data_IF_852117183493
#
_entry.id   IF_852117183493
#
_cell.length_a   1.000
_cell.length_b   1.000
_cell.length_c   1.000
_cell.angle_alpha   90.00
_cell.angle_beta   90.00
_cell.angle_gamma   90.00
#
_symmetry.space_group_name_H-M   'P 1'
#
loop_
_entity.id
_entity.type
_entity.pdbx_description
1 polymer ?
#
# COMPACT_ATOMS: atom_id res chain seq x y z
N UNK A 1 20.76 12.04 8.02
CA UNK A 1 19.41 11.92 7.76
C UNK A 1 19.28 9.74 7.29
N UNK A 2 18.03 9.37 7.70
CA UNK A 2 17.56 8.40 7.54
C UNK A 2 16.08 8.39 7.55
N UNK A 3 15.95 7.61 6.15
CA UNK A 3 14.74 6.48 5.99
C UNK A 3 14.16 5.74 7.10
N UNK A 4 12.99 5.71 7.45
CA UNK A 4 12.48 4.81 8.64
C UNK A 4 11.32 4.32 8.73
N UNK A 5 10.75 2.91 8.42
CA UNK A 5 9.75 2.85 8.41
C UNK A 5 8.69 3.25 9.74
N UNK A 6 7.80 3.98 10.01
CA UNK A 6 7.07 4.90 10.39
C UNK A 6 7.09 4.00 11.57
N UNK A 7 6.73 2.95 11.74
CA UNK A 7 6.41 2.07 13.20
C UNK A 7 7.79 1.46 13.97
N UNK A 8 9.09 2.02 13.67
CA UNK A 8 10.19 2.18 14.53
C UNK A 8 10.53 3.21 14.93
N UNK A 9 9.66 4.25 14.45
CA UNK A 9 9.76 6.24 15.32
C UNK A 9 9.16 5.82 17.02
N UNK A 10 8.62 4.87 17.53
CA UNK A 10 8.36 4.90 19.00
C UNK A 10 9.24 4.50 19.53
N UNK A 11 9.87 3.27 19.01
CA UNK A 11 11.32 2.76 19.64
C UNK A 11 12.47 3.63 19.57
N UNK A 12 12.76 4.37 18.43
CA UNK A 12 13.76 5.39 18.49
C UNK A 12 13.76 6.55 18.83
N UNK A 13 12.76 7.08 19.34
CA UNK A 13 12.05 8.35 19.69
C UNK A 13 12.31 7.77 21.55
N UNK A 14 12.17 6.31 21.94
CA UNK A 14 11.98 5.70 23.36
C UNK A 14 13.83 6.15 23.98
N UNK A 15 14.22 5.39 22.73
CA UNK A 15 15.70 5.48 23.11
C UNK A 15 16.63 6.72 22.82
N UNK A 16 16.24 7.99 22.07
CA UNK A 16 16.71 9.17 22.32
C UNK A 16 17.06 9.63 20.82
N UNK A 17 16.83 8.43 19.90
CA UNK A 17 17.93 8.34 18.86
C UNK A 17 17.87 9.32 17.68
N UNK A 18 16.75 9.83 17.73
CA UNK A 18 15.64 11.13 16.61
C UNK A 18 15.46 12.34 17.37
N UNK A 19 15.77 13.20 17.05
CA UNK A 19 15.16 14.80 17.42
C UNK A 19 13.70 15.16 17.18
N UNK A 20 13.37 15.85 17.49
CA UNK A 20 12.05 16.67 17.74
C UNK A 20 12.02 17.81 16.50
N UNK A 21 11.50 17.76 15.47
CA UNK A 21 12.02 18.19 13.97
C UNK A 21 10.72 19.47 13.86
N UNK A 22 9.70 19.87 15.13
CA UNK A 22 8.57 20.33 15.00
C UNK A 22 9.09 21.68 14.38
N UNK A 23 9.96 22.49 15.19
CA UNK A 23 10.33 23.21 14.77
C UNK A 23 10.69 23.56 13.13
N UNK A 24 11.53 22.71 12.73
CA UNK A 24 12.01 22.96 11.57
C UNK A 24 10.79 23.10 10.32
N UNK A 25 9.67 22.76 10.87
CA UNK A 25 9.19 22.46 9.66
C UNK A 25 8.16 23.82 8.80
N UNK A 26 8.16 23.94 7.95
CA UNK A 26 7.59 25.60 7.60
C UNK A 26 6.31 25.30 7.51
N UNK A 27 5.39 25.64 7.85
CA UNK A 27 4.09 25.81 7.67
C UNK A 27 3.19 25.56 6.00
N UNK A 28 4.39 25.90 5.27
CA UNK A 28 3.87 25.72 3.72
C UNK A 28 3.71 24.00 3.54
N UNK A 29 4.11 23.28 4.17
CA UNK A 29 4.83 22.06 4.00
C UNK A 29 3.94 21.15 4.52
N UNK A 30 3.55 21.29 6.08
CA UNK A 30 2.85 21.18 6.82
C UNK A 30 0.92 21.50 6.61
N UNK A 31 1.10 22.50 5.66
CA UNK A 31 -0.64 22.67 5.14
C UNK A 31 -0.95 21.65 4.48
N UNK A 32 0.27 21.59 3.39
CA UNK A 32 0.00 20.59 2.68
C UNK A 32 0.25 19.19 1.73
N UNK A 33 0.34 18.19 3.50
CA UNK A 33 0.01 17.04 3.73
C UNK A 33 -0.86 16.60 4.30
N UNK A 34 -1.77 15.74 3.73
CA UNK A 34 -2.88 14.78 5.25
C UNK A 34 -2.65 15.02 6.37
N UNK A 35 -3.49 15.01 7.02
CA UNK A 35 -3.59 15.23 8.19
C UNK A 35 -3.27 13.55 9.04
N UNK A 36 -3.61 12.50 8.30
CA UNK A 36 -3.84 11.26 8.21
C UNK A 36 -2.15 10.67 8.10
N UNK A 37 -1.51 11.48 7.27
CA UNK A 37 -0.12 10.78 6.87
C UNK A 37 1.04 11.88 8.05
N UNK A 38 0.44 12.98 8.33
CA UNK A 38 1.12 13.26 9.60
C UNK A 38 1.06 12.79 10.82
N UNK A 39 -0.05 12.22 10.85
CA UNK A 39 -0.48 10.98 12.42
C UNK A 39 0.63 9.85 12.07
N UNK A 40 0.97 9.78 11.43
CA UNK A 40 2.03 8.39 11.35
C UNK A 40 3.66 8.80 11.74
N UNK A 41 3.86 10.30 12.05
CA UNK A 41 4.78 10.54 12.71
C UNK A 41 4.87 11.73 13.46
N UNK A 42 3.55 11.94 14.37
CA UNK A 42 3.09 12.42 15.67
C UNK A 42 3.70 11.49 16.48
N UNK A 43 4.13 11.95 17.91
CA UNK A 43 3.72 11.92 19.04
C UNK A 43 4.03 12.67 20.07
N UNK A 44 3.41 12.33 21.05
CA UNK A 44 3.14 13.76 21.76
C UNK A 44 2.90 15.05 21.40
N UNK A 45 2.12 15.08 20.37
CA UNK A 45 2.03 16.79 19.34
C UNK A 45 3.42 17.34 18.78
N UNK A 46 4.65 16.49 18.97
CA UNK A 46 5.77 16.92 18.66
C UNK A 46 6.08 15.86 17.00
N UNK A 47 6.54 16.31 15.86
CA UNK A 47 6.86 15.12 14.78
C UNK A 47 8.36 15.23 14.88
N UNK A 48 8.48 13.49 14.44
CA UNK A 48 10.23 12.95 14.83
C UNK A 48 10.68 12.26 13.59
N UNK A 49 9.89 12.80 12.25
CA UNK A 49 10.50 12.52 11.06
C UNK A 49 9.21 13.53 9.84
N UNK A 50 10.23 13.72 9.17
CA UNK A 50 9.07 14.29 7.42
C UNK A 50 8.33 12.73 6.45
N UNK A 51 7.24 13.06 6.81
CA UNK A 51 6.52 11.80 5.68
C UNK A 51 7.22 11.86 4.33
N UNK A 52 7.62 10.63 3.65
CA UNK A 52 8.40 11.06 2.42
C UNK A 52 7.77 9.87 1.46
N UNK A 53 8.00 8.50 2.06
CA UNK A 53 7.47 7.54 0.57
C UNK A 53 5.87 6.28 1.61
N UNK A 54 5.07 6.62 0.93
CA UNK A 54 3.67 5.62 1.54
C UNK A 54 3.17 4.96 0.45
N UNK A 55 2.41 3.97 0.97
CA UNK A 55 1.65 2.76 0.19
C UNK A 55 0.71 2.47 0.36
N UNK A 56 -0.48 1.63 -0.20
CA UNK A 56 -1.44 1.58 0.39
C UNK A 56 -1.59 -0.08 -0.49
N UNK A 57 -2.33 -1.20 0.40
CA UNK A 57 -2.32 -2.26 -0.44
C UNK A 57 -3.18 -2.22 -1.18
N UNK A 58 -3.30 -3.04 -2.56
CA UNK A 58 -3.98 -2.91 -3.52
C UNK A 58 -4.08 -4.34 -4.18
N UNK A 59 -5.04 -4.60 -5.22
CA UNK A 59 -4.50 -6.01 -6.30
C UNK A 59 -4.40 -5.42 -7.40
N UNK A 60 -3.50 -6.10 -7.34
CA UNK A 60 -2.77 -6.79 -9.18
C UNK A 60 -3.57 -7.76 -9.56
N UNK A 61 -4.02 -7.39 -10.64
CA UNK A 61 -4.76 -8.34 -11.81
C UNK A 61 -4.31 -8.10 -13.20
N UNK A 62 -3.93 -9.66 -13.65
CA UNK A 62 -3.52 -9.79 -14.74
C UNK A 62 -4.74 -10.02 -15.62
N UNK A 63 -4.42 -9.11 -16.21
CA UNK A 63 -5.57 -9.12 -17.27
C UNK A 63 -5.44 -9.68 -18.92
N UNK A 64 -4.22 -10.29 -19.54
CA UNK A 64 -4.34 -11.41 -19.94
C UNK A 64 -4.84 -12.84 -19.64
N UNK A 65 -4.98 -13.06 -18.30
CA UNK A 65 -5.79 -14.10 -17.38
C UNK A 65 -6.72 -13.89 -17.42
N UNK A 66 -7.75 -12.94 -17.05
CA UNK A 66 -9.09 -12.88 -17.31
C UNK A 66 -9.57 -12.89 -18.77
N UNK A 67 -8.92 -12.17 -19.81
CA UNK A 67 -9.20 -12.34 -21.55
C UNK A 67 -9.30 -14.10 -21.49
N UNK A 68 -8.24 -14.91 -21.02
CA UNK A 68 -8.38 -16.24 -21.51
C UNK A 68 -9.06 -16.97 -21.34
N UNK A 69 -9.97 -16.46 -19.88
CA UNK A 69 -10.88 -16.95 -18.63
C UNK A 69 -12.28 -16.84 -19.23
N UNK A 70 -12.08 -15.60 -20.65
CA UNK A 70 -13.76 -15.34 -20.65
C UNK A 70 -13.90 -14.07 -20.01
N UNK A 71 -13.50 -13.67 -19.03
CA UNK A 71 -13.99 -12.39 -17.78
C UNK A 71 -13.73 -11.38 -18.62
N UNK A 72 -15.14 -10.35 -18.88
CA UNK A 72 -15.08 -9.11 -18.95
C UNK A 72 -14.97 -8.30 -18.06
N UNK A 73 -14.11 -7.74 -17.50
CA UNK A 73 -14.30 -6.60 -16.87
C UNK A 73 -14.56 -5.47 -16.68
N UNK A 74 -15.75 -4.94 -16.72
CA UNK A 74 -16.42 -3.32 -16.76
C UNK A 74 -16.15 -2.23 -16.02
N UNK A 75 -16.22 -3.49 -14.25
CA UNK A 75 -15.84 -2.39 -13.14
C UNK A 75 -15.29 -3.20 -11.91
N UNK A 76 -14.47 -2.40 -11.35
CA UNK A 76 -13.59 -2.57 -10.24
C UNK A 76 -14.50 -3.16 -9.17
N UNK A 77 -14.16 -4.74 -8.94
CA UNK A 77 -14.73 -5.54 -7.39
C UNK A 77 -15.18 -4.61 -6.40
N UNK A 78 -16.20 -4.52 -5.61
CA UNK A 78 -16.82 -4.03 -4.27
C UNK A 78 -17.12 -4.49 -3.37
N UNK A 79 -16.44 -6.32 -3.54
CA UNK A 79 -16.47 -7.08 -2.22
C UNK A 79 -15.69 -8.32 -2.32
N UNK A 80 -14.96 -8.83 -1.29
CA UNK A 80 -14.69 -9.85 -1.62
C UNK A 80 -15.24 -11.15 -2.48
N UNK A 81 -16.79 -11.34 -2.05
CA UNK A 81 -17.09 -12.20 -2.86
C UNK A 81 -17.57 -12.32 -4.64
N UNK A 82 -17.37 -11.31 -4.81
CA UNK A 82 -17.14 -10.89 -6.08
C UNK A 82 -16.02 -11.17 -6.90
N UNK A 83 -15.12 -11.40 -5.71
CA UNK A 83 -13.63 -11.11 -6.76
C UNK A 83 -12.89 -12.92 -6.59
N UNK A 84 -13.47 -13.12 -5.17
CA UNK A 84 -13.59 -15.19 -5.45
C UNK A 84 -14.40 -15.18 -6.33
N UNK A 85 -15.23 -14.91 -7.03
CA UNK A 85 -16.30 -15.20 -8.23
C UNK A 85 -15.42 -15.31 -9.15
N UNK A 86 -14.53 -13.81 -9.39
CA UNK A 86 -13.95 -14.07 -10.15
C UNK A 86 -12.78 -15.21 -10.14
N UNK A 87 -11.51 -14.81 -9.22
CA UNK A 87 -10.99 -16.25 -9.14
C UNK A 87 -11.17 -17.62 -9.71
N UNK A 88 -12.67 -17.69 -9.18
CA UNK A 88 -13.14 -19.24 -9.30
C UNK A 88 -13.48 -19.10 -10.99
N UNK A 89 -14.04 -18.69 -11.51
CA UNK A 89 -14.01 -18.48 -12.75
C UNK A 89 -12.62 -18.74 -13.82
N UNK A 90 -11.17 -18.15 -13.24
CA UNK A 90 -10.46 -18.45 -13.85
C UNK A 90 -9.39 -19.22 -13.06
N UNK A 91 -9.62 -19.81 -12.44
CA UNK A 91 -9.46 -21.63 -12.52
C UNK A 91 -9.67 -22.37 -12.83
N UNK A 92 -10.95 -21.97 -12.92
CA UNK A 92 -11.92 -22.76 -13.52
C UNK A 92 -11.62 -23.34 -15.41
N UNK A 93 -12.13 -22.15 -15.94
CA UNK A 93 -11.53 -21.62 -17.52
C UNK A 93 -9.88 -22.41 -17.70
N UNK A 94 -8.86 -21.88 -16.60
CA UNK A 94 -7.72 -21.97 -17.13
C UNK A 94 -7.03 -23.68 -16.78
N UNK A 95 -7.46 -23.80 -15.85
CA UNK A 95 -7.31 -25.46 -14.91
C UNK A 95 -5.97 -25.44 -14.39
N UNK A 96 -4.57 -24.45 -14.99
CA UNK A 96 -3.82 -24.72 -14.64
C UNK A 96 -3.27 -23.24 -13.92
N UNK A 97 -3.85 -22.53 -13.90
CA UNK A 97 -3.27 -20.94 -12.69
C UNK A 97 -4.18 -20.83 -11.76
N UNK A 98 -3.83 -20.00 -10.98
CA UNK A 98 -4.59 -19.89 -9.56
C UNK A 98 -5.50 -18.57 -9.89
N UNK A 99 -5.87 -18.54 -9.23
CA UNK A 99 -6.98 -17.45 -9.20
C UNK A 99 -6.79 -16.28 -8.20
N UNK A 100 -6.70 -16.65 -7.19
CA UNK A 100 -5.82 -15.43 -6.12
C UNK A 100 -4.99 -15.89 -5.19
N UNK A 101 -4.04 -14.38 -4.95
CA UNK A 101 -3.11 -14.77 -3.65
C UNK A 101 -3.18 -13.60 -2.92
N UNK A 102 -3.57 -14.06 -1.71
CA UNK A 102 -3.63 -13.06 -0.36
C UNK A 102 -2.22 -13.19 0.67
N UNK A 103 -1.55 -12.39 0.61
CA UNK A 103 -0.17 -12.39 1.48
C UNK A 103 -0.33 -12.81 2.86
N UNK A 104 -0.11 -13.51 3.82
CA UNK A 104 -0.43 -13.68 5.55
C UNK A 104 0.58 -13.97 6.09
N UNK A 105 1.71 -13.32 5.57
CA UNK A 105 3.43 -14.09 6.36
C UNK A 105 3.87 -12.32 6.77
N UNK A 106 3.16 -11.14 5.83
CA UNK A 106 3.55 -9.93 6.19
C UNK A 106 2.09 -9.21 7.11
N UNK A 107 3.05 -8.88 8.09
CA UNK A 107 1.62 -8.24 8.96
C UNK A 107 0.92 -7.03 8.49
N UNK A 108 2.04 -6.12 7.21
CA UNK A 108 0.74 -5.02 7.03
C UNK A 108 -0.66 -5.41 5.96
N UNK A 109 -0.28 -6.34 5.29
CA UNK A 109 -0.92 -6.99 3.80
C UNK A 109 -1.83 -7.63 4.80
N UNK A 110 -1.84 -8.70 6.13
CA UNK A 110 -2.32 -9.27 6.58
C UNK A 110 -3.41 -8.35 7.54
N UNK A 111 -2.98 -7.50 8.46
CA UNK A 111 -4.27 -6.62 8.52
C UNK A 111 -4.87 -6.01 7.73
N UNK A 112 -4.49 -5.16 6.72
CA UNK A 112 -5.21 -4.52 5.78
C UNK A 112 -6.05 -5.90 5.14
N UNK A 113 -6.01 -7.06 4.81
CA UNK A 113 -7.03 -7.76 4.79
C UNK A 113 -7.90 -8.20 5.99
N UNK A 114 -8.06 -7.97 6.26
CA UNK A 114 -8.41 -8.26 8.14
C UNK A 114 -9.47 -7.42 8.19
N UNK A 115 -9.01 -6.04 7.79
CA UNK A 115 -10.00 -4.40 8.00
C UNK A 115 -10.83 -4.62 6.73
N UNK A 116 -10.51 -4.86 5.75
CA UNK A 116 -10.91 -4.70 4.38
C UNK A 116 -12.08 -5.55 4.97
N UNK A 117 -11.61 -7.22 5.11
CA UNK A 117 -12.70 -8.18 5.18
C UNK A 117 -13.92 -7.41 6.15
N UNK A 118 -13.34 -6.96 7.51
CA UNK A 118 -14.59 -7.22 8.42
C UNK A 118 -14.69 -5.84 8.76
N UNK A 119 -14.20 -4.51 8.34
CA UNK A 119 -14.64 -3.21 8.36
C UNK A 119 -14.38 -2.63 9.53
N UNK A 120 -13.26 -3.41 10.38
CA UNK A 120 -13.00 -2.94 11.81
C UNK A 120 -11.61 -2.63 11.70
N UNK A 121 -11.29 -2.13 12.81
CA UNK A 121 -9.71 -1.85 13.42
C UNK A 121 -9.39 -2.94 14.27
N UNK A 122 -8.15 -3.07 13.84
CA UNK A 122 -7.33 -4.57 14.24
C UNK A 122 -6.59 -3.63 15.93
N UNK A 123 -6.48 -2.40 15.55
CA UNK A 123 -6.16 -1.62 17.26
C UNK A 123 -7.40 -0.49 17.47
N UNK A 124 -8.09 -0.64 18.69
CA UNK A 124 -8.61 0.54 19.01
C UNK A 124 -8.90 0.55 20.53
N UNK A 125 -8.20 1.89 20.79
CA UNK A 125 -7.83 2.51 21.93
C UNK A 125 -6.94 1.76 22.57
N UNK A 126 -6.11 1.68 21.41
CA UNK A 126 -4.71 0.71 22.33
C UNK A 126 -4.63 -0.32 22.76
N UNK A 127 -5.85 -0.98 22.39
CA UNK A 127 -6.16 -2.58 22.56
C UNK A 127 -6.44 -3.53 21.26
N UNK A 128 -5.48 -4.49 20.75
CA UNK A 128 -5.46 -5.24 19.85
C UNK A 128 -6.52 -5.90 19.75
N UNK A 129 -7.44 -6.06 19.24
CA UNK A 129 -8.63 -6.88 18.54
C UNK A 129 -8.84 -7.97 17.57
N UNK A 130 -8.20 -8.79 17.50
CA UNK A 130 -7.72 -9.59 16.44
C UNK A 130 -8.77 -11.34 16.93
N UNK A 131 -8.82 -11.34 17.95
CA UNK A 131 -9.41 -12.32 18.89
C UNK A 131 -11.02 -11.83 18.65
N UNK A 132 -11.67 -11.82 17.83
CA UNK A 132 -13.74 -11.95 17.48
C UNK A 132 -14.16 -12.46 16.20
N UNK A 133 -15.28 -13.02 16.36
CA UNK A 133 -16.19 -13.30 15.51
C UNK A 133 -15.67 -13.05 14.26
N UNK A 134 -15.70 -11.97 13.61
CA UNK A 134 -15.33 -11.61 12.80
C UNK A 134 -13.93 -11.80 11.92
N UNK A 135 -12.66 -11.68 12.75
CA UNK A 135 -11.67 -12.09 12.33
C UNK A 135 -11.60 -13.39 12.27
N UNK A 136 -12.10 -14.21 12.46
CA UNK A 136 -12.30 -15.62 12.41
C UNK A 136 -13.16 -16.09 11.36
N UNK A 137 -13.98 -15.26 10.81
CA UNK A 137 -14.93 -15.14 9.82
C UNK A 137 -13.96 -15.13 8.31
N UNK A 138 -13.07 -13.55 8.58
CA UNK A 138 -12.40 -13.53 7.67
C UNK A 138 -11.21 -14.84 7.45
N UNK A 139 -10.52 -14.86 8.85
CA UNK A 139 -9.82 -16.32 8.48
C UNK A 139 -10.39 -17.70 7.93
N UNK A 140 -11.75 -18.40 8.36
CA UNK A 140 -12.59 -18.85 7.68
C UNK A 140 -12.70 -18.86 5.90
N UNK A 141 -12.82 -17.38 5.83
CA UNK A 141 -12.85 -17.14 4.39
C UNK A 141 -11.16 -17.31 3.24
N UNK A 142 -9.99 -17.27 3.97
CA UNK A 142 -8.90 -17.94 3.62
C UNK A 142 -9.10 -18.98 3.58
N UNK A 143 -9.16 -19.85 4.47
CA UNK A 143 -8.67 -21.21 4.69
C UNK A 143 -10.01 -21.97 3.37
N UNK A 144 -10.84 -21.06 3.14
CA UNK A 144 -12.27 -21.35 2.07
C UNK A 144 -11.20 -21.77 0.33
N UNK A 145 -10.16 -20.02 0.92
CA UNK A 145 -9.80 -20.24 -1.02
C UNK A 145 -8.83 -21.30 -1.01
N UNK A 146 -8.34 -21.81 -0.08
CA UNK A 146 -6.91 -22.57 -0.28
C UNK A 146 -7.75 -24.22 -0.09
N UNK A 147 -8.30 -25.11 0.86
CA UNK A 147 -8.56 -26.33 0.76
C UNK A 147 -10.30 -26.27 0.37
N UNK A 148 -10.94 -25.46 -0.20
CA UNK A 148 -12.48 -25.57 -0.21
C UNK A 148 -12.71 -25.92 -1.98
N UNK A 149 -12.50 -23.90 -2.16
CA UNK A 149 -12.37 -23.34 -3.72
C UNK A 149 -11.26 -23.93 -4.38
N UNK A 150 -10.24 -24.26 -3.94
CA UNK A 150 -8.15 -24.61 -4.28
C UNK A 150 -8.38 -23.48 -5.13
N UNK A 151 -8.54 -21.94 -5.48
CA UNK A 151 -8.25 -20.82 -6.31
C UNK A 151 -6.96 -20.15 -5.51
N UNK A 152 -6.65 -20.55 -4.33
CA UNK A 152 -5.30 -19.84 -3.74
C UNK A 152 -3.97 -20.88 -3.54
N UNK A 153 -3.12 -20.83 -4.20
CA UNK A 153 -2.02 -21.69 -3.68
C UNK A 153 -1.87 -21.96 -1.64
N UNK A 154 -1.48 -23.05 -1.91
CA UNK A 154 -1.04 -23.61 -0.28
C UNK A 154 0.59 -23.55 -0.13
N UNK A 155 0.85 -22.95 0.96
CA UNK A 155 2.23 -23.43 1.11
C UNK A 155 3.09 -22.45 0.91
N UNK A 156 2.79 -21.53 0.15
CA UNK A 156 4.16 -20.43 -0.63
C UNK A 156 4.05 -19.39 0.17
N UNK A 157 5.35 -18.76 -0.18
CA UNK A 157 5.85 -17.25 0.22
C UNK A 157 5.05 -16.09 -0.86
N UNK A 158 5.32 -15.10 -0.29
CA UNK A 158 4.68 -14.07 -1.26
C UNK A 158 5.74 -13.56 -2.02
N UNK A 159 6.95 -13.95 -2.06
CA UNK A 159 7.94 -14.12 -2.42
C UNK A 159 7.60 -15.21 -4.49
N UNK A 160 7.11 -16.50 -4.10
CA UNK A 160 6.83 -17.40 -4.96
C UNK A 160 5.35 -17.17 -5.54
N UNK A 161 4.37 -16.06 -4.66
CA UNK A 161 3.38 -15.94 -5.43
C UNK A 161 3.49 -14.73 -6.40
N UNK A 162 4.95 -14.06 -5.81
CA UNK A 162 4.84 -12.65 -7.23
C UNK A 162 5.22 -13.29 -8.49
N UNK A 163 6.56 -14.83 -8.46
CA UNK A 163 7.11 -15.61 -9.18
C UNK A 163 5.87 -15.84 -9.96
N UNK A 164 4.96 -16.76 -9.70
CA UNK A 164 3.59 -17.01 -10.05
C UNK A 164 2.69 -15.70 -10.96
N UNK A 165 2.69 -14.99 -10.36
CA UNK A 165 2.05 -13.45 -10.86
C UNK A 165 2.82 -13.08 -12.35
N UNK A 166 4.56 -12.74 -11.98
CA UNK A 166 4.98 -12.04 -13.43
C UNK A 166 4.77 -12.93 -14.44
N UNK A 167 4.45 -14.79 -14.04
CA UNK A 167 4.91 -15.89 -15.14
C UNK A 167 4.02 -15.91 -16.02
N UNK A 168 2.75 -14.78 -15.13
CA UNK A 168 1.09 -15.67 -16.30
C UNK A 168 0.30 -16.51 -15.43
N UNK A 169 0.68 -17.03 -14.02
CA UNK A 169 0.39 -18.23 -13.39
C UNK A 169 -0.71 -17.98 -12.56
N UNK A 170 -0.82 -16.28 -11.61
CA UNK A 170 -2.22 -15.88 -11.02
C UNK A 170 -2.35 -14.74 -11.48
N UNK A 171 -3.55 -14.78 -11.38
CA UNK A 171 -5.07 -14.19 -11.50
C UNK A 171 -5.01 -12.79 -10.95
N UNK A 172 -5.02 -12.69 -9.25
CA UNK A 172 -5.54 -11.60 -8.77
C UNK A 172 -4.17 -12.11 -7.51
N UNK A 173 -3.65 -10.92 -7.51
CA UNK A 173 -2.61 -10.51 -6.16
C UNK A 173 -3.04 -9.78 -5.22
N UNK A 174 -2.65 -9.44 -3.83
CA UNK A 174 -2.83 -8.62 -3.23
C UNK A 174 -1.58 -7.96 -2.86
N UNK A 175 -1.25 -6.71 -3.43
CA UNK A 175 0.20 -6.07 -3.38
C UNK A 175 -0.15 -4.92 -2.91
N UNK A 176 1.64 -4.51 -2.67
CA UNK A 176 1.87 -3.42 -2.55
C UNK A 176 1.84 -2.31 -3.41
N UNK A 177 1.20 -1.04 -3.19
CA UNK A 177 1.36 -0.04 -4.68
C UNK A 177 2.32 0.56 -4.93
N UNK A 178 3.59 0.63 -3.59
CA UNK A 178 5.20 0.92 -4.24
C UNK A 178 5.82 -0.18 -5.28
N UNK A 179 5.20 -1.56 -5.39
CA UNK A 179 5.66 -2.62 -6.22
C UNK A 179 5.16 -2.30 -7.80
N UNK A 180 4.14 -1.36 -7.99
CA UNK A 180 3.61 -1.17 -9.57
C UNK A 180 4.58 -1.01 -10.40
N UNK A 181 5.09 0.21 -10.56
CA UNK A 181 6.37 0.40 -11.45
C UNK A 181 7.27 -0.55 -11.57
N UNK A 182 7.62 -1.70 -10.36
CA UNK A 182 8.94 -2.67 -11.06
C UNK A 182 7.82 -3.73 -11.54
N UNK A 183 6.66 -3.84 -10.79
CA UNK A 183 6.00 -5.47 -11.80
C UNK A 183 5.28 -5.01 -12.98
N UNK A 184 5.04 -3.81 -13.48
CA UNK A 184 4.80 -3.53 -14.57
C UNK A 184 6.11 -3.62 -16.23
N UNK A 185 7.46 -2.92 -15.45
CA UNK A 185 8.50 -3.08 -15.81
C UNK A 185 9.10 -4.47 -16.45
N UNK A 186 8.22 -5.90 -15.34
CA UNK A 186 9.05 -7.06 -15.39
C UNK A 186 7.42 -7.81 -16.43
N UNK A 187 6.34 -7.45 -16.44
CA UNK A 187 5.52 -7.86 -17.00
C UNK A 187 5.39 -7.89 -19.06
N UNK A 188 5.48 -9.32 -19.06
CA UNK A 188 4.94 -9.32 -21.04
C UNK A 188 3.49 -9.21 -21.25
N UNK A 189 2.67 -8.69 -20.03
CA UNK A 189 1.01 -8.96 -20.31
C UNK A 189 0.34 -7.64 -19.74
N UNK A 190 -0.20 -6.77 -20.26
CA UNK A 190 -1.53 -5.83 -19.15
C UNK A 190 -1.96 -6.22 -17.79
N UNK A 191 -1.38 -5.07 -17.28
CA UNK A 191 -1.58 -5.01 -16.17
C UNK A 191 -2.91 -4.23 -15.41
N UNK A 192 -4.17 -4.38 -14.40
CA UNK A 192 -4.68 -3.45 -14.09
C UNK A 192 -4.62 -3.59 -12.55
N UNK A 193 -4.88 -2.51 -11.90
CA UNK A 193 -5.35 -2.53 -10.27
C UNK A 193 -6.67 -2.34 -9.55
N UNK A 194 -7.24 -3.19 -8.48
CA UNK A 194 -8.08 -3.00 -8.41
C UNK A 194 -7.95 -2.43 -6.74
N UNK A 195 -8.63 -1.48 -6.25
CA UNK A 195 -9.23 -1.28 -4.97
C UNK A 195 -9.09 -2.17 -4.16
N UNK A 196 -8.72 -2.77 -2.96
CA UNK A 196 -9.39 -3.25 -1.96
C UNK A 196 -10.63 -3.14 -1.78
N UNK A 197 -11.54 -4.50 -1.54
CA UNK A 197 -13.00 -4.18 -1.07
C UNK A 197 -13.21 -4.20 0.46
N UNK A 198 -13.32 -2.36 0.77
CA UNK A 198 -13.32 -2.36 2.00
C UNK A 198 -15.18 -1.79 2.07
N UNK A 199 -16.12 -1.71 1.15
CA UNK A 199 -17.29 -0.94 1.25
C UNK A 199 -16.62 0.60 1.78
N UNK A 200 -17.71 1.62 2.03
CA UNK A 200 -17.29 2.76 2.72
C UNK A 200 -16.59 2.98 4.26
N UNK A 201 -16.58 1.95 4.86
CA UNK A 201 -15.77 2.04 6.07
C UNK A 201 -14.79 2.04 6.92
N UNK A 202 -13.30 1.52 5.94
CA UNK A 202 -11.98 1.63 6.75
C UNK A 202 -11.16 1.35 5.10
N UNK A 203 -10.21 2.77 5.28
CA UNK A 203 -9.68 2.43 3.89
C UNK A 203 -8.39 1.34 4.44
N UNK A 204 -7.69 1.28 3.11
CA UNK A 204 -6.50 -0.06 3.44
C UNK A 204 -5.19 0.63 4.64
N UNK A 205 -4.79 -0.29 4.92
CA UNK A 205 -3.68 0.35 5.64
C UNK A 205 -2.81 1.41 4.87
N UNK A 206 -2.45 2.48 5.73
CA UNK A 206 -1.41 3.05 4.70
C UNK A 206 0.01 2.86 5.12
N UNK A 207 0.55 2.00 4.76
CA UNK A 207 2.71 1.73 5.51
C UNK A 207 2.89 2.64 4.74
N UNK A 208 4.59 3.24 5.42
CA UNK A 208 5.56 4.04 4.53
C UNK A 208 6.52 4.49 5.49
N UNK A 209 7.49 4.85 5.09
CA UNK A 209 8.83 5.66 5.91
C UNK A 209 8.84 7.09 5.95
N UNK A 210 9.20 7.28 6.66
CA UNK A 210 9.47 9.02 7.12
C UNK A 210 11.24 9.31 7.11
N UNK A 211 11.78 10.33 6.71
CA UNK A 211 13.20 11.02 6.85
C UNK A 211 13.34 11.36 8.26
N UNK A 212 13.93 10.84 9.12
CA UNK A 212 14.31 11.62 10.22
C UNK A 212 15.61 11.53 10.33
N UNK A 213 16.09 12.94 11.50
CA UNK A 213 17.55 13.48 11.49
C UNK A 213 17.78 12.58 13.15
N UNK A 214 18.50 12.00 12.82
CA UNK A 214 19.42 10.96 13.85
C UNK A 214 20.15 12.06 15.23
N UNK A 215 20.02 11.78 16.12
CA UNK A 215 20.48 12.98 17.11
C UNK A 215 21.69 12.01 17.09
N UNK A 216 22.70 13.62 17.02
CA UNK A 216 24.54 13.20 17.38
C UNK A 216 24.79 14.61 17.72
N UNK A 217 26.17 14.32 18.11
CA UNK A 217 27.09 15.45 18.80
C UNK A 217 27.32 16.67 17.40
N UNK A 218 26.58 16.34 16.32
CA UNK A 218 26.95 17.65 15.21
C UNK A 218 25.63 18.97 15.15
N UNK A 219 25.83 19.57 15.81
CA UNK A 219 24.71 20.86 15.51
C UNK A 219 24.64 21.15 13.92
N UNK A 220 23.78 19.97 13.32
CA UNK A 220 23.72 20.50 11.76
C UNK A 220 22.29 20.44 11.21
N UNK A 221 21.15 20.58 12.15
CA UNK A 221 19.40 20.25 11.87
C UNK A 221 19.24 21.24 10.97
N UNK A 222 19.50 21.98 10.94
CA UNK A 222 19.01 23.06 9.75
C UNK A 222 19.25 22.42 8.64
N UNK A 223 20.80 22.38 8.14
CA UNK A 223 21.39 21.89 7.10
C UNK A 223 21.20 20.34 6.43
N UNK A 224 20.66 20.03 7.89
CA UNK A 224 19.63 18.48 7.20
C UNK A 224 18.42 18.50 6.99
N UNK A 225 18.34 19.55 7.24
CA UNK A 225 16.30 19.84 7.49
C UNK A 225 16.45 20.36 5.96
N UNK A 226 16.98 20.95 5.42
CA UNK A 226 17.05 21.87 3.85
C UNK A 226 17.12 20.56 2.75
N UNK A 227 17.91 19.24 3.45
CA UNK A 227 18.30 18.44 1.91
C UNK A 227 17.17 17.96 2.39
N UNK A 228 16.16 17.27 3.42
CA UNK A 228 15.05 16.91 3.68
C UNK A 228 13.73 17.89 2.98
N UNK A 229 14.06 19.04 3.32
CA UNK A 229 12.82 19.93 2.49
C UNK A 229 13.08 19.94 0.96
N UNK A 230 14.56 19.50 0.10
CA UNK A 230 14.40 19.51 -0.94
C UNK A 230 13.66 18.19 -1.76
N UNK A 231 13.55 17.11 -1.06
CA UNK A 231 13.28 15.83 -1.26
C UNK A 231 12.02 15.93 -1.51
N UNK A 232 11.70 16.65 -0.49
CA UNK A 232 9.81 16.47 -0.16
C UNK A 232 9.27 18.08 -0.74
N UNK A 233 10.04 18.39 -1.80
CA UNK A 233 9.26 19.53 -2.70
C UNK A 233 8.41 19.91 -3.25
N UNK A 234 7.31 20.14 -3.76
CA UNK A 234 6.43 19.70 -5.15
C UNK A 234 7.25 19.15 -5.72
N UNK A 235 8.31 19.60 -6.55
CA UNK A 235 7.96 18.91 -7.96
C UNK A 235 9.33 17.48 -7.87
N UNK A 236 9.67 17.66 -6.58
CA UNK A 236 10.52 16.26 -6.01
C UNK A 236 9.73 15.45 -5.65
N UNK A 237 8.70 15.63 -4.93
CA UNK A 237 7.76 14.79 -4.60
C UNK A 237 6.61 13.88 -6.14
N UNK A 238 6.22 14.97 -6.74
CA UNK A 238 5.62 14.56 -8.72
C UNK A 238 6.85 13.49 -8.92
N UNK A 239 8.25 13.93 -9.20
CA UNK A 239 9.24 12.81 -9.78
C UNK A 239 9.52 11.90 -9.00
N UNK A 240 9.51 11.68 -7.75
CA UNK A 240 9.56 10.26 -6.41
C UNK A 240 8.41 9.84 -6.93
N UNK A 241 6.81 10.47 -7.25
CA UNK A 241 5.59 9.49 -7.50
C UNK A 241 5.79 8.86 -8.61
N UNK A 242 6.44 9.16 -9.90
CA UNK A 242 6.32 9.04 -11.69
C UNK A 242 7.24 8.20 -11.30
N UNK A 243 8.57 7.40 -10.86
CA UNK A 243 9.53 6.92 -11.00
C UNK A 243 9.22 5.54 -10.16
N UNK A 244 8.81 5.85 -8.79
CA UNK A 244 8.19 4.97 -7.46
C UNK A 244 7.12 4.04 -7.56
N UNK A 245 6.49 4.73 -8.30
CA UNK A 245 4.98 4.36 -8.04
C UNK A 245 3.96 5.04 -6.45
N UNK A 246 5.10 5.16 -5.93
CA UNK A 246 4.47 5.54 -4.93
C UNK A 246 3.70 7.01 -4.48
N UNK A 247 2.48 7.07 -3.76
CA UNK A 247 1.72 8.58 -4.31
C UNK A 247 2.29 9.87 -3.67
N UNK A 248 2.23 11.01 -4.41
CA UNK A 248 2.70 12.06 -4.32
C UNK A 248 2.07 12.33 -2.95
N UNK A 249 2.77 12.11 -1.65
CA UNK A 249 2.53 13.14 -0.10
C UNK A 249 1.75 14.43 -0.16
N UNK A 250 2.32 15.30 -0.98
CA UNK A 250 1.59 16.38 -1.29
C UNK A 250 0.44 16.60 -1.85
N UNK A 251 -0.81 17.49 -1.40
CA UNK A 251 -2.49 17.31 -1.49
C UNK A 251 -2.01 18.08 -2.81
N UNK A 252 -1.65 19.27 -2.93
CA UNK A 252 -1.24 20.04 -4.51
C UNK A 252 -0.88 19.38 -5.64
N UNK A 253 -0.41 18.21 -5.29
CA UNK A 253 -0.06 17.47 -6.15
C UNK A 253 -1.25 17.05 -7.25
N UNK A 254 -1.78 16.65 -6.94
CA UNK A 254 -3.47 16.86 -7.38
C UNK A 254 -3.70 17.24 -8.47
N UNK A 255 -3.31 18.44 -8.95
CA UNK A 255 -3.54 19.18 -9.88
C UNK A 255 -2.29 19.75 -10.70
N UNK A 256 -1.26 18.94 -10.68
CA UNK A 256 -0.12 18.66 -11.49
C UNK A 256 -0.71 18.19 -12.95
N UNK A 257 -0.35 19.13 -13.63
CA UNK A 257 -0.75 19.03 -14.87
C UNK A 257 0.22 17.39 -15.08
N UNK A 258 1.96 17.72 -14.52
CA UNK A 258 2.30 16.42 -15.05
C UNK A 258 1.93 15.17 -14.70
N UNK A 259 1.18 15.11 -13.59
CA UNK A 259 0.76 14.11 -12.67
C UNK A 259 -0.47 14.01 -13.51
N UNK A 260 -1.06 14.44 -14.45
CA UNK A 260 -2.63 14.20 -14.67
C UNK A 260 -2.49 13.83 -16.39
N UNK A 261 -1.16 14.53 -16.96
CA UNK A 261 -0.50 13.73 -17.70
C UNK A 261 -0.31 12.04 -17.50
N UNK A 262 0.76 11.65 -16.81
CA UNK A 262 1.25 10.62 -16.26
C UNK A 262 -0.06 9.89 -16.02
N UNK A 263 -1.31 10.07 -15.53
CA UNK A 263 -2.31 9.27 -14.94
C UNK A 263 -2.99 9.03 -16.41
N UNK A 264 -2.89 9.42 -17.34
CA UNK A 264 -3.25 9.14 -18.60
C UNK A 264 -2.97 8.30 -18.97
N UNK A 265 -1.07 8.22 -18.94
CA UNK A 265 -0.65 7.02 -20.17
C UNK A 265 -0.55 5.87 -18.69
N UNK A 266 -0.75 5.81 -17.46
CA UNK A 266 0.08 5.34 -16.59
C UNK A 266 -1.26 4.83 -15.70
N UNK A 267 -2.71 4.84 -16.07
CA UNK A 267 -3.68 5.21 -15.15
C UNK A 267 -3.84 4.08 -13.89
N UNK A 268 -2.97 3.02 -13.57
CA UNK A 268 -2.67 1.91 -12.45
C UNK A 268 -2.38 2.96 -11.24
N UNK A 269 -1.68 3.73 -11.14
CA UNK A 269 -0.73 4.80 -10.74
C UNK A 269 -1.84 5.50 -9.93
N UNK A 270 -3.00 5.98 -10.77
CA UNK A 270 -3.78 6.94 -10.15
C UNK A 270 -4.60 6.58 -9.20
N UNK A 271 -5.22 4.80 -9.73
CA UNK A 271 -5.92 3.60 -8.08
C UNK A 271 -4.61 4.16 -7.07
N UNK A 272 -3.55 3.80 -7.26
CA UNK A 272 -2.76 3.55 -5.89
C UNK A 272 -3.27 5.26 -5.33
N UNK A 273 -3.03 6.27 -6.45
CA UNK A 273 -2.70 7.39 -5.63
C UNK A 273 -4.18 8.12 -5.12
N UNK A 274 -5.39 7.51 -5.35
CA UNK A 274 -6.59 7.11 -4.36
C UNK A 274 -7.09 7.03 -2.85
N UNK A 275 -5.80 5.93 -2.81
CA UNK A 275 -6.18 5.38 -1.82
C UNK A 275 -5.33 6.03 -0.18
N UNK A 276 -4.28 6.88 -0.80
CA UNK A 276 -3.15 7.69 -0.32
C UNK A 276 -4.08 9.04 0.25
#
# INVERSE_FOLDING_TARGET
IVQIPVQFLPSLKKENYIIDMTSLIPLKIKDDIPEKIWNSVLMQDKIYGMPFSYSADILFVNQHILRISGIKQEKIPESWENIVSIAEKIRHNTRDKWGIFIPIESTAQFISFIQSYTGKPVLQNGKITINTAEVKEAMTFLRQLVYLNEIMPSKITAYEAEGLFLSGNLGIMLAQSSMLVYTESQLAYDLNVWHLPSGKSIAPIITGTCLAILKSGIKREREAFKFIEYLVDYENAIKWHTHTGTPAIRTSAKESLDLLIFYEESPNHMTSAIEL
#
